data_IF_001145219472
#
_entry.id   IF_001145219472
#
_cell.length_a   1.000
_cell.length_b   1.000
_cell.length_c   1.000
_cell.angle_alpha   90.00
_cell.angle_beta   90.00
_cell.angle_gamma   90.00
#
_symmetry.space_group_name_H-M   'P 1'
#
loop_
_entity.id
_entity.type
_entity.pdbx_description
1 polymer ?
#
# COMPACT_ATOMS: atom_id res chain seq x y z
N UNK A 1 -35.67 -58.49 -14.79
CA UNK A 1 -35.26 -57.84 -13.36
C UNK A 1 -34.24 -57.55 -13.80
N UNK A 2 -33.14 -56.71 -13.01
CA UNK A 2 -33.41 -55.39 -13.89
C UNK A 2 -31.99 -54.52 -14.79
N UNK A 3 -31.98 -54.04 -15.26
CA UNK A 3 -31.13 -52.95 -16.03
C UNK A 3 -30.24 -52.30 -14.98
N UNK A 4 -28.94 -52.16 -15.53
CA UNK A 4 -27.82 -51.22 -14.59
C UNK A 4 -26.96 -50.53 -15.65
N UNK A 5 -27.33 -49.53 -16.10
CA UNK A 5 -26.77 -48.35 -17.17
C UNK A 5 -25.68 -47.61 -15.72
N UNK A 6 -23.77 -48.08 -16.04
CA UNK A 6 -23.30 -47.53 -15.26
C UNK A 6 -23.07 -45.80 -15.72
N UNK A 7 -23.79 -45.26 -15.45
CA UNK A 7 -23.49 -43.93 -15.75
C UNK A 7 -21.96 -43.44 -15.15
N UNK A 8 -20.84 -42.96 -16.17
CA UNK A 8 -20.39 -42.21 -15.61
C UNK A 8 -19.67 -40.64 -15.56
N UNK A 9 -20.48 -39.94 -14.36
CA UNK A 9 -20.31 -38.48 -14.18
C UNK A 9 -18.93 -38.21 -14.12
N UNK A 10 -18.72 -37.44 -14.93
CA UNK A 10 -17.44 -36.49 -15.10
C UNK A 10 -17.82 -35.36 -14.82
N UNK A 11 -16.69 -34.94 -13.04
CA UNK A 11 -17.27 -33.94 -12.47
C UNK A 11 -16.08 -32.83 -12.99
N UNK A 12 -16.11 -31.97 -14.15
CA UNK A 12 -15.41 -31.12 -14.30
C UNK A 12 -14.93 -29.74 -13.22
N UNK A 13 -14.25 -29.83 -12.34
CA UNK A 13 -13.96 -28.73 -11.48
C UNK A 13 -13.25 -27.74 -12.11
N UNK A 14 -14.15 -26.55 -12.51
CA UNK A 14 -13.60 -25.55 -13.18
C UNK A 14 -12.40 -24.91 -11.78
N UNK A 15 -11.22 -24.69 -12.06
CA UNK A 15 -10.43 -24.31 -11.26
C UNK A 15 -10.69 -22.55 -11.79
N UNK A 16 -11.31 -21.20 -10.93
CA UNK A 16 -11.19 -20.47 -10.57
C UNK A 16 -9.96 -19.99 -10.41
N UNK A 17 -8.96 -19.70 -11.18
CA UNK A 17 -7.22 -18.77 -10.81
C UNK A 17 -8.17 -16.91 -10.42
N UNK A 18 -8.12 -17.01 -9.17
CA UNK A 18 -7.92 -15.90 -8.58
C UNK A 18 -6.38 -15.37 -8.96
N UNK A 19 -6.43 -13.52 -9.52
CA UNK A 19 -5.62 -13.35 -10.05
C UNK A 19 -4.86 -13.14 -8.27
N UNK A 20 -3.40 -13.30 -8.46
CA UNK A 20 -2.97 -13.12 -6.58
C UNK A 20 -2.42 -11.46 -6.76
N UNK A 21 -3.20 -11.53 -6.01
CA UNK A 21 -2.72 -9.77 -5.54
C UNK A 21 -2.23 -9.72 -4.29
N UNK A 22 -1.59 -10.77 -3.59
CA UNK A 22 -0.88 -11.13 -2.59
C UNK A 22 0.37 -10.82 -2.62
N UNK A 23 1.39 -11.13 -3.70
CA UNK A 23 2.52 -10.95 -3.57
C UNK A 23 3.42 -9.75 -3.60
N UNK A 24 2.86 -9.03 -3.61
CA UNK A 24 3.73 -7.40 -3.10
C UNK A 24 2.88 -6.35 -2.07
N UNK A 25 1.35 -6.69 -1.61
CA UNK A 25 1.31 -6.24 -0.84
C UNK A 25 1.79 -6.37 0.62
N UNK A 26 2.48 -5.14 1.38
CA UNK A 26 2.79 -4.81 2.58
C UNK A 26 1.74 -5.42 3.75
N UNK A 27 2.00 -6.02 4.88
CA UNK A 27 1.20 -6.11 6.37
C UNK A 27 0.58 -5.22 6.56
N UNK A 28 -0.95 -4.85 6.77
CA UNK A 28 -1.47 -4.00 7.06
C UNK A 28 -1.88 -3.95 8.72
N UNK A 29 -1.05 -4.27 9.93
CA UNK A 29 -0.85 -4.21 11.20
C UNK A 29 0.64 -3.79 11.51
N UNK A 30 0.52 -2.85 12.52
CA UNK A 30 2.10 -1.81 12.91
C UNK A 30 3.00 -2.49 13.20
N UNK A 31 2.67 -3.99 14.01
CA UNK A 31 4.25 -4.15 14.39
C UNK A 31 5.06 -5.43 13.32
N UNK A 32 4.02 -6.11 12.50
CA UNK A 32 4.12 -6.96 11.22
C UNK A 32 4.78 -5.95 9.95
N UNK A 33 4.02 -4.50 10.26
CA UNK A 33 4.93 -3.82 9.02
C UNK A 33 6.08 -2.90 9.48
N UNK A 34 6.20 -2.64 10.48
CA UNK A 34 7.41 -1.89 11.23
C UNK A 34 8.83 -2.97 10.82
N UNK A 35 8.31 -4.55 11.15
CA UNK A 35 9.47 -5.40 10.82
C UNK A 35 9.69 -5.51 9.42
N UNK A 36 8.76 -5.35 8.68
CA UNK A 36 8.62 -5.64 6.93
C UNK A 36 9.03 -4.14 6.64
N UNK A 37 9.00 -2.65 7.08
CA UNK A 37 10.00 -1.77 6.86
C UNK A 37 11.42 -1.86 7.14
N UNK A 38 11.43 -2.26 8.35
CA UNK A 38 13.03 -2.63 8.45
C UNK A 38 13.67 -3.38 7.82
N UNK A 39 13.28 -4.47 7.05
CA UNK A 39 13.95 -5.15 6.23
C UNK A 39 14.14 -4.64 4.64
N UNK A 40 13.54 -2.93 4.79
CA UNK A 40 13.85 -2.65 3.34
C UNK A 40 12.65 -3.40 1.93
N UNK A 41 12.20 -4.58 2.29
CA UNK A 41 11.50 -4.95 1.35
C UNK A 41 10.91 -3.81 0.20
N UNK A 42 10.64 -2.95 0.10
CA UNK A 42 9.75 -2.08 -0.56
C UNK A 42 10.47 -1.46 -1.24
N UNK A 43 12.28 -0.82 -1.03
CA UNK A 43 13.22 -0.48 -1.94
C UNK A 43 13.21 -0.98 -3.23
N UNK A 44 13.20 -2.16 -3.33
CA UNK A 44 12.54 -3.01 -4.95
C UNK A 44 11.79 -2.24 -5.56
N UNK A 45 10.77 -1.77 -4.45
CA UNK A 45 9.84 -1.05 -5.91
C UNK A 45 10.10 0.18 -6.72
N UNK A 46 9.43 0.39 -8.02
CA UNK A 46 9.85 1.53 -8.03
C UNK A 46 9.39 3.08 -7.77
N UNK A 47 10.36 3.99 -7.47
CA UNK A 47 10.51 4.90 -7.13
C UNK A 47 11.52 6.59 -7.60
N UNK A 48 10.73 7.47 -6.25
CA UNK A 48 11.31 8.47 -7.03
C UNK A 48 12.60 8.72 -7.10
N UNK A 49 13.23 9.48 -8.25
CA UNK A 49 14.91 9.15 -8.30
C UNK A 49 15.67 10.02 -7.43
N UNK A 50 15.05 10.28 -6.48
CA UNK A 50 15.87 11.33 -5.35
C UNK A 50 14.63 11.90 -4.48
N UNK A 51 15.00 12.14 -2.93
CA UNK A 51 14.67 12.69 -2.08
C UNK A 51 14.20 13.97 -2.28
N UNK A 52 13.05 14.40 -2.15
CA UNK A 52 12.88 16.07 -2.30
C UNK A 52 12.28 16.52 -1.13
N UNK A 53 12.28 17.56 -1.05
CA UNK A 53 11.40 18.70 0.34
C UNK A 53 9.89 18.19 0.70
N UNK A 54 8.80 18.10 1.54
CA UNK A 54 7.86 17.49 1.97
C UNK A 54 6.72 18.70 1.61
N UNK A 55 5.46 18.60 1.20
CA UNK A 55 4.64 19.12 1.00
C UNK A 55 4.26 19.27 2.29
N UNK A 56 4.55 18.78 3.22
CA UNK A 56 3.79 18.77 4.17
C UNK A 56 2.41 17.81 4.64
N UNK A 57 2.16 17.40 5.54
CA UNK A 57 2.68 17.93 6.84
C UNK A 57 4.26 17.15 7.10
N UNK A 58 4.10 16.31 6.38
CA UNK A 58 5.75 14.90 6.54
C UNK A 58 6.64 15.91 6.92
N UNK A 59 8.08 15.33 7.55
CA UNK A 59 8.89 16.00 7.87
C UNK A 59 9.66 16.45 6.59
N UNK A 60 11.00 16.97 7.15
CA UNK A 60 11.79 18.02 5.92
C UNK A 60 12.39 17.46 4.76
N UNK A 61 12.30 16.65 4.53
CA UNK A 61 12.43 15.69 3.13
C UNK A 61 12.20 14.15 3.05
N UNK A 62 11.28 13.78 2.13
CA UNK A 62 10.79 12.94 1.53
C UNK A 62 11.23 11.82 -0.13
N UNK A 63 10.60 10.85 0.40
CA UNK A 63 11.23 9.96 -0.85
C UNK A 63 10.26 8.59 -1.12
N UNK A 64 9.05 8.90 -2.18
CA UNK A 64 8.18 8.03 -2.49
C UNK A 64 8.31 6.51 -3.10
N UNK A 65 7.91 5.65 -2.88
CA UNK A 65 7.89 4.16 -3.17
C UNK A 65 6.77 3.78 -3.71
N UNK A 66 6.42 3.05 -4.93
CA UNK A 66 4.81 2.71 -5.12
C UNK A 66 5.00 0.85 -5.64
N UNK A 67 3.96 -0.01 -5.10
CA UNK A 67 4.61 -1.04 -5.45
C UNK A 67 3.82 -1.21 -6.80
N UNK A 68 3.74 -2.66 -7.56
CA UNK A 68 3.66 -2.61 -8.86
C UNK A 68 2.42 -2.51 -9.18
N UNK A 69 0.99 -2.51 -8.37
CA UNK A 69 -0.35 -2.62 -7.82
C UNK A 69 -0.65 -1.28 -8.17
N UNK A 70 0.07 -0.16 -7.17
CA UNK A 70 0.00 1.23 -7.25
C UNK A 70 0.49 2.08 -8.53
N UNK A 71 1.31 1.47 -9.09
CA UNK A 71 2.36 1.99 -10.32
C UNK A 71 1.78 1.99 -11.22
N UNK A 72 1.13 0.61 -12.03
CA UNK A 72 0.13 0.21 -12.83
C UNK A 72 -1.02 1.33 -13.20
N UNK A 73 -1.70 1.33 -11.49
CA UNK A 73 -2.96 1.90 -11.42
C UNK A 73 -2.96 3.16 -12.31
N UNK A 74 -1.71 4.23 -11.55
CA UNK A 74 -1.41 5.25 -11.86
C UNK A 74 -0.80 5.78 -13.01
N UNK A 75 -0.11 4.34 -13.96
CA UNK A 75 0.29 4.57 -15.05
C UNK A 75 -1.02 4.71 -16.13
N UNK A 76 -2.22 4.10 -15.90
CA UNK A 76 -3.39 3.87 -16.23
C UNK A 76 -4.32 4.49 -16.28
N UNK A 77 -4.09 6.24 -15.26
CA UNK A 77 -4.77 7.34 -15.59
C UNK A 77 -6.12 6.56 -14.51
N UNK A 78 -5.81 5.50 -14.01
CA UNK A 78 -7.43 5.17 -13.14
C UNK A 78 -7.89 6.02 -12.24
N UNK A 79 -8.90 5.95 -12.07
CA UNK A 79 -9.91 6.87 -10.89
C UNK A 79 -9.50 6.37 -9.64
N UNK A 80 -9.60 5.29 -9.41
CA UNK A 80 -9.96 4.20 -8.25
C UNK A 80 -8.46 2.79 -8.12
N UNK A 81 -7.61 2.98 -7.17
CA UNK A 81 -6.75 2.43 -7.12
C UNK A 81 -7.39 0.72 -6.43
N UNK A 82 -6.77 -0.55 -7.27
CA UNK A 82 -7.36 -1.90 -6.48
C UNK A 82 -6.82 -2.06 -5.00
N UNK A 83 -7.93 -3.13 -4.50
CA UNK A 83 -6.82 -3.38 -3.36
C UNK A 83 -5.97 -3.81 -3.42
N UNK A 84 -4.74 -3.86 -2.32
CA UNK A 84 -3.35 -4.55 -2.53
C UNK A 84 -2.39 -3.28 -3.57
N UNK A 85 -3.05 -1.94 -3.30
CA UNK A 85 -1.96 -0.81 -4.29
C UNK A 85 -1.68 -0.42 -2.42
N UNK A 86 -0.06 0.23 -2.98
CA UNK A 86 0.63 0.18 -1.61
C UNK A 86 1.82 1.21 -1.90
N UNK A 87 1.62 2.23 -0.93
CA UNK A 87 3.35 3.15 -0.99
C UNK A 87 3.97 3.40 0.12
N UNK A 88 5.11 3.42 0.11
CA UNK A 88 5.96 3.45 1.54
C UNK A 88 6.55 4.74 0.51
N UNK A 89 6.90 5.67 1.86
CA UNK A 89 7.24 7.03 1.97
C UNK A 89 8.39 7.03 3.01
N UNK A 90 9.46 7.18 2.56
CA UNK A 90 10.68 7.37 3.63
C UNK A 90 10.78 8.84 4.37
N UNK A 91 10.87 8.59 5.66
CA UNK A 91 10.94 10.30 6.31
C UNK A 91 12.53 10.85 6.36
N UNK A 92 12.94 12.00 5.67
CA UNK A 92 14.27 12.08 6.65
C UNK A 92 14.37 13.21 7.29
N UNK A 93 15.27 13.85 8.22
CA UNK A 93 15.50 14.53 9.01
C UNK A 93 16.35 15.78 8.39
N UNK A 94 16.53 17.03 9.28
CA UNK A 94 17.47 17.62 8.59
C UNK A 94 18.74 17.26 8.17
N UNK A 95 19.74 16.52 9.08
CA UNK A 95 20.56 15.81 8.60
C UNK A 95 20.60 14.89 7.25
N UNK A 96 19.38 14.69 6.49
CA UNK A 96 19.55 13.65 5.60
C UNK A 96 19.59 12.13 5.72
N UNK A 97 19.07 12.15 7.36
CA UNK A 97 19.45 10.63 7.48
C UNK A 97 17.81 9.96 7.46
N UNK A 98 17.58 8.64 7.89
CA UNK A 98 16.19 7.93 7.44
C UNK A 98 15.80 8.60 9.04
N UNK A 99 14.32 8.80 9.36
CA UNK A 99 13.92 9.34 10.71
C UNK A 99 12.43 8.66 10.80
N UNK A 100 11.51 7.63 10.10
CA UNK A 100 10.71 7.24 9.99
C UNK A 100 9.77 7.05 8.32
N UNK A 101 9.20 6.13 8.88
CA UNK A 101 8.19 6.00 7.59
C UNK A 101 6.63 5.99 7.74
N UNK A 102 6.04 6.77 6.43
CA UNK A 102 4.37 6.89 6.45
C UNK A 102 4.06 5.84 5.36
N UNK A 103 3.26 5.33 5.49
CA UNK A 103 2.79 4.41 4.74
C UNK A 103 0.78 4.32 4.31
N UNK A 104 1.02 3.84 3.30
CA UNK A 104 -0.72 4.10 2.87
C UNK A 104 -0.79 2.58 1.66
N UNK A 105 -1.75 1.48 2.57
CA UNK A 105 -2.23 0.19 2.11
C UNK A 105 -3.55 0.23 1.53
N UNK A 106 -3.86 0.18 0.38
CA UNK A 106 -5.59 -0.20 0.18
C UNK A 106 -5.75 -1.18 0.35
N UNK A 107 -6.53 -1.57 1.36
CA UNK A 107 -7.45 -2.51 1.77
C UNK A 107 -8.93 -3.20 1.43
N UNK A 108 -9.56 -2.61 0.56
CA UNK A 108 -10.71 -2.89 0.78
C UNK A 108 -10.98 -1.95 -1.31
N UNK A 109 -11.30 -2.64 -2.11
CA UNK A 109 -12.13 -2.30 -3.30
C UNK A 109 -12.54 -0.52 -3.93
N UNK A 110 -13.64 -0.30 -2.47
CA UNK A 110 -14.16 1.08 -2.43
C UNK A 110 -13.12 1.71 -1.15
N UNK A 111 -13.02 2.93 -1.86
CA UNK A 111 -12.47 3.69 -0.23
C UNK A 111 -12.99 4.00 0.23
N UNK A 112 -14.18 3.81 0.50
CA UNK A 112 -15.82 4.47 1.04
C UNK A 112 -14.99 5.65 2.24
N UNK A 113 -14.57 6.92 1.72
CA UNK A 113 -14.29 7.91 2.07
C UNK A 113 -12.83 7.87 3.30
N UNK A 114 -12.21 7.15 2.69
CA UNK A 114 -10.44 6.91 3.35
C UNK A 114 -10.64 5.55 4.36
N UNK A 115 -12.05 5.18 4.41
CA UNK A 115 -11.85 3.48 5.47
C UNK A 115 -11.29 2.53 4.91
N UNK A 116 -11.14 2.14 3.44
CA UNK A 116 -10.78 1.64 2.34
C UNK A 116 -9.10 1.77 2.56
N UNK A 117 -8.56 2.39 2.90
CA UNK A 117 -7.23 3.18 2.96
C UNK A 117 -6.61 2.05 4.65
N UNK A 118 -5.11 1.79 4.77
CA UNK A 118 -4.62 1.52 5.80
C UNK A 118 -3.88 2.51 5.78
N UNK A 119 -3.79 3.17 6.56
CA UNK A 119 -2.38 3.95 7.28
C UNK A 119 -1.46 3.95 8.15
N UNK A 120 -0.02 4.49 7.83
CA UNK A 120 0.27 3.90 9.20
C UNK A 120 1.74 4.94 9.10
N UNK A 121 1.96 5.73 10.41
CA UNK A 121 3.13 6.36 10.11
C UNK A 121 4.05 6.61 11.25
N UNK A 122 5.25 5.97 11.50
CA UNK A 122 6.00 6.25 12.76
C UNK A 122 7.18 7.18 12.51
N UNK A 123 7.48 7.54 13.49
CA UNK A 123 8.66 9.04 13.71
C UNK A 123 9.91 8.03 13.94
N UNK A 124 10.58 7.61 13.74
CA UNK A 124 12.00 6.90 14.11
C UNK A 124 12.21 5.58 13.85
N UNK A 125 13.36 4.73 13.48
CA UNK A 125 13.80 3.40 13.01
C UNK A 125 13.32 2.44 14.49
N UNK A 126 13.47 2.76 15.72
CA UNK A 126 13.40 2.11 16.41
C UNK A 126 11.91 1.55 16.75
N UNK A 127 11.34 0.52 17.69
CA UNK A 127 10.38 -0.46 17.94
C UNK A 127 8.92 0.33 18.69
N UNK A 128 10.06 1.30 19.64
CA UNK A 128 9.28 2.33 20.53
C UNK A 128 9.70 3.64 20.11
N UNK A 129 9.59 3.91 18.68
CA UNK A 129 9.75 5.18 17.97
C UNK A 129 7.90 5.94 18.34
N UNK A 130 7.87 6.63 18.12
CA UNK A 130 6.51 7.65 18.14
C UNK A 130 5.21 6.82 16.79
N UNK A 131 4.36 5.97 16.97
CA UNK A 131 3.67 5.83 16.45
C UNK A 131 2.50 7.17 16.01
N UNK A 132 2.75 7.66 15.22
CA UNK A 132 1.30 8.85 14.82
C UNK A 132 -0.02 7.88 14.18
N UNK A 133 0.12 7.14 13.04
CA UNK A 133 -1.01 6.65 12.60
C UNK A 133 -0.75 5.28 12.44
N UNK A 134 -1.56 4.36 12.83
CA UNK A 134 -1.66 2.83 12.51
C UNK A 134 -3.51 2.11 12.49
N UNK A 135 -4.30 2.18 11.33
CA UNK A 135 -5.30 1.47 11.05
C UNK A 135 -5.81 2.01 9.48
N UNK A 136 -6.88 1.42 9.83
CA UNK A 136 -8.26 2.06 8.60
C UNK A 136 -8.53 3.22 8.73
N UNK A 137 -8.52 4.19 7.86
CA UNK A 137 -9.81 5.39 8.08
C UNK A 137 -9.33 6.19 8.72
N UNK A 138 -7.93 6.52 9.39
CA UNK A 138 -7.22 6.95 9.89
C UNK A 138 -7.78 8.43 9.70
N UNK A 139 -8.66 9.19 10.57
CA UNK A 139 -9.10 11.11 9.86
C UNK A 139 -7.87 11.84 9.58
N UNK A 140 -6.96 11.48 10.60
CA UNK A 140 -5.71 12.91 10.36
C UNK A 140 -4.90 12.40 9.11
N UNK A 141 -4.84 11.39 8.14
CA UNK A 141 -3.83 11.11 7.50
C UNK A 141 -5.43 11.22 6.30
N UNK A 142 -6.05 10.49 5.60
CA UNK A 142 -7.20 10.92 5.08
C UNK A 142 -8.08 12.06 4.73
N UNK A 143 -7.45 12.98 5.48
CA UNK A 143 -8.84 13.93 5.19
C UNK A 143 -7.32 15.00 4.37
N UNK A 144 -6.29 15.01 5.07
CA UNK A 144 -5.27 15.59 4.31
C UNK A 144 -5.11 14.89 2.93
N UNK A 145 -5.55 13.76 2.86
CA UNK A 145 -5.21 12.80 1.24
C UNK A 145 -6.77 12.87 0.39
N UNK A 146 -7.62 13.33 0.70
CA UNK A 146 -8.92 13.57 -0.11
C UNK A 146 -8.60 14.18 -1.03
N UNK A 147 -7.60 15.44 -1.48
CA UNK A 147 -7.30 15.60 -2.86
C UNK A 147 -6.77 15.49 -3.74
N UNK A 148 -6.27 13.67 -3.02
CA UNK A 148 -5.27 13.25 -4.48
C UNK A 148 -6.43 12.41 -5.11
N UNK A 149 -5.41 11.31 -6.35
CA UNK A 149 -6.24 10.76 -6.84
C UNK A 149 -6.82 9.23 -5.58
N UNK A 150 -7.39 8.73 -5.79
CA UNK A 150 -7.90 8.15 -4.74
C UNK A 150 -7.46 8.15 -3.50
N UNK A 151 -6.94 9.42 -2.84
CA UNK A 151 -5.99 9.70 -1.73
C UNK A 151 -4.76 9.61 -2.09
N UNK A 152 -4.18 9.03 -3.16
CA UNK A 152 -2.75 9.09 -3.29
C UNK A 152 -2.77 10.50 -3.78
N UNK A 153 -1.61 11.07 -3.29
CA UNK A 153 -0.84 12.55 -3.54
C UNK A 153 0.28 12.52 -4.31
N UNK A 154 0.88 11.19 -4.18
CA UNK A 154 2.26 10.76 -5.13
C UNK A 154 2.38 11.41 -6.52
N UNK A 155 2.92 12.73 -6.66
CA UNK A 155 3.07 13.13 -8.62
C UNK A 155 3.28 11.74 -9.33
N UNK A 156 2.66 11.34 -10.48
CA UNK A 156 2.59 10.75 -11.05
C UNK A 156 3.12 11.51 -12.82
N UNK A 157 3.82 10.56 -13.72
CA UNK A 157 4.90 9.97 -13.42
C UNK A 157 6.04 10.36 -12.17
N UNK A 158 6.53 9.80 -11.77
CA UNK A 158 7.71 9.68 -10.18
C UNK A 158 8.91 10.67 -11.11
N UNK A 159 9.31 11.27 -10.06
CA UNK A 159 10.44 12.01 -10.62
C UNK A 159 11.45 12.23 -9.48
#
# INVERSE_FOLDING_TARGET
MPYFRTGLVVLVTLLMSYPTVAQDTPPSEGSALFQWLKSGSYKEWVHESKAHKSAGPHPSAVIAYLNDSLNESLNSGAATHPAGSAAVKELFNPSGELSGWAVSIKTQEDSAAGNGWYWYEILGTEENSRVVADGNGVPLCFGCHTPGNDFVLIPHPLK
#
